data_IF_953156108206
#
_entry.id   IF_953156108206
#
_cell.length_a   1.000
_cell.length_b   1.000
_cell.length_c   1.000
_cell.angle_alpha   90.00
_cell.angle_beta   90.00
_cell.angle_gamma   90.00
#
_symmetry.space_group_name_H-M   'P 1'
#
loop_
_entity.id
_entity.type
_entity.pdbx_description
1 polymer ?
#
# COMPACT_ATOMS: atom_id res chain seq x y z
N UNK A 1 -30.45 -4.32 29.82
CA UNK A 1 -29.78 -3.48 29.89
C UNK A 1 -28.21 -4.34 29.51
N UNK A 2 -27.90 -3.80 28.23
CA UNK A 2 -26.83 -4.22 27.69
C UNK A 2 -25.77 -3.13 28.07
N UNK A 3 -24.80 -3.38 29.05
CA UNK A 3 -23.37 -2.52 28.98
C UNK A 3 -22.87 -2.44 27.56
N UNK A 4 -22.45 -1.77 27.07
CA UNK A 4 -21.47 -1.42 26.29
C UNK A 4 -20.44 -0.84 27.14
N UNK A 5 -19.39 -2.22 27.39
CA UNK A 5 -18.05 -1.69 27.75
C UNK A 5 -17.24 -0.75 26.74
N UNK A 6 -16.83 0.15 28.37
CA UNK A 6 -16.11 0.92 27.01
C UNK A 6 -15.00 0.29 26.27
N UNK A 7 -14.32 1.17 24.72
CA UNK A 7 -13.45 0.27 24.43
C UNK A 7 -12.18 0.18 25.11
N UNK A 8 -11.45 -0.78 24.80
CA UNK A 8 -10.23 -0.79 25.67
C UNK A 8 -9.21 0.76 25.31
N UNK A 9 -8.64 1.05 26.91
CA UNK A 9 -7.78 2.40 26.88
C UNK A 9 -6.34 1.93 25.87
N UNK A 10 -5.54 2.85 25.15
CA UNK A 10 -4.86 2.69 24.39
C UNK A 10 -3.66 1.69 25.15
N UNK A 11 -2.77 1.79 26.18
CA UNK A 11 -2.07 0.85 26.89
C UNK A 11 -2.80 -0.31 27.37
N UNK A 12 -4.08 -0.70 27.52
CA UNK A 12 -4.65 -2.20 27.56
C UNK A 12 -4.40 -2.58 25.82
N UNK A 13 -4.96 -2.07 25.34
CA UNK A 13 -4.60 -2.27 23.75
C UNK A 13 -3.74 -2.93 23.25
N UNK A 14 -2.19 -2.26 23.45
CA UNK A 14 -0.80 -2.28 23.91
C UNK A 14 -0.30 -3.91 24.82
N UNK A 15 -1.29 -3.87 25.86
CA UNK A 15 -0.82 -5.50 25.91
C UNK A 15 -1.41 -6.49 25.90
N UNK A 16 -2.57 -6.52 25.49
CA UNK A 16 -3.41 -7.61 24.83
C UNK A 16 -2.55 -8.18 23.81
N UNK A 17 -2.95 -10.02 24.08
CA UNK A 17 -2.03 -10.92 23.60
C UNK A 17 -2.34 -11.23 22.31
N UNK A 18 -3.82 -10.36 21.66
CA UNK A 18 -4.14 -10.31 20.79
C UNK A 18 -3.34 -9.58 19.21
N UNK A 19 -2.88 -8.36 20.16
CA UNK A 19 -2.21 -7.40 19.38
C UNK A 19 -0.64 -7.98 19.15
N UNK A 20 0.00 -7.89 20.52
CA UNK A 20 1.05 -9.50 20.27
C UNK A 20 1.45 -10.04 18.61
N UNK A 21 0.13 -10.53 18.66
CA UNK A 21 0.05 -11.87 18.00
C UNK A 21 -0.04 -11.50 16.36
N UNK A 22 -1.28 -10.51 16.58
CA UNK A 22 -1.35 -9.56 15.38
C UNK A 22 -0.19 -8.70 14.71
N UNK A 23 0.30 -8.61 15.70
CA UNK A 23 2.57 -7.19 15.44
C UNK A 23 3.00 -8.65 14.66
N UNK A 24 3.09 -10.31 15.59
CA UNK A 24 4.37 -11.27 15.11
C UNK A 24 3.82 -11.87 13.67
N UNK A 25 2.18 -11.94 13.49
CA UNK A 25 1.88 -12.28 11.96
C UNK A 25 2.16 -11.80 10.62
N UNK A 26 2.12 -9.70 10.94
CA UNK A 26 2.69 -9.11 10.16
C UNK A 26 3.94 -9.00 9.79
N UNK A 27 4.98 -9.11 11.06
CA UNK A 27 6.53 -9.27 11.27
C UNK A 27 6.59 -10.56 9.96
N UNK A 28 5.87 -11.55 10.42
CA UNK A 28 5.89 -13.14 9.76
C UNK A 28 6.00 -12.66 8.06
N UNK A 29 5.07 -12.01 8.11
CA UNK A 29 4.38 -11.80 6.58
C UNK A 29 5.27 -10.88 5.70
N UNK A 30 5.61 -9.65 6.29
CA UNK A 30 6.41 -9.10 5.52
C UNK A 30 7.89 -9.64 5.35
N UNK A 31 8.41 -10.63 6.58
CA UNK A 31 9.55 -10.70 6.09
C UNK A 31 9.12 -12.05 4.78
N UNK A 32 8.30 -13.08 4.77
CA UNK A 32 8.10 -13.46 3.57
C UNK A 32 8.01 -12.76 2.36
N UNK A 33 7.39 -11.59 2.56
CA UNK A 33 7.10 -10.46 1.38
C UNK A 33 8.53 -10.46 0.88
N UNK A 34 9.61 -10.26 1.29
CA UNK A 34 10.98 -9.73 1.14
C UNK A 34 12.01 -11.13 0.73
N UNK A 35 11.14 -11.84 1.40
CA UNK A 35 12.02 -13.60 1.03
C UNK A 35 11.50 -14.05 -0.32
N UNK A 36 10.49 -14.08 -0.60
CA UNK A 36 9.67 -14.54 -2.13
C UNK A 36 10.20 -13.33 -3.27
N UNK A 37 10.54 -11.77 -3.32
CA UNK A 37 11.29 -11.34 -3.68
C UNK A 37 12.63 -11.99 -3.84
N UNK A 38 13.47 -11.53 -3.11
CA UNK A 38 14.66 -12.13 -3.55
C UNK A 38 15.07 -13.28 -3.70
N UNK A 39 14.08 -14.38 -3.89
CA UNK A 39 14.13 -15.64 -4.30
C UNK A 39 14.16 -15.34 -5.90
N UNK A 40 13.13 -14.78 -6.37
CA UNK A 40 12.79 -13.84 -7.58
C UNK A 40 13.59 -13.41 -8.03
N UNK A 41 14.22 -12.65 -7.85
CA UNK A 41 15.13 -12.06 -7.99
C UNK A 41 16.31 -12.72 -8.45
N UNK A 42 16.39 -13.51 -7.83
CA UNK A 42 18.01 -14.66 -7.71
C UNK A 42 17.32 -15.70 -8.65
N UNK A 43 16.78 -16.51 -8.91
CA UNK A 43 16.42 -17.22 -10.16
C UNK A 43 15.89 -16.43 -11.19
N UNK A 44 16.00 -15.29 -11.41
CA UNK A 44 15.97 -14.78 -12.99
C UNK A 44 17.26 -14.57 -13.49
N UNK A 45 18.16 -14.38 -12.19
CA UNK A 45 19.84 -13.67 -12.63
C UNK A 45 19.94 -15.56 -12.60
N UNK A 46 19.97 -16.38 -12.56
CA UNK A 46 20.41 -17.77 -12.85
C UNK A 46 19.89 -18.07 -13.78
N UNK A 47 18.61 -17.83 -14.58
CA UNK A 47 18.50 -17.48 -16.12
C UNK A 47 18.93 -16.15 -17.11
N UNK A 48 20.20 -16.00 -16.35
CA UNK A 48 20.90 -14.70 -17.40
C UNK A 48 20.16 -13.62 -17.75
N UNK A 49 18.64 -13.16 -16.36
CA UNK A 49 19.08 -11.63 -16.17
C UNK A 49 19.94 -11.14 -15.48
N UNK A 50 20.40 -9.56 -15.92
CA UNK A 50 20.73 -8.55 -15.41
C UNK A 50 20.45 -8.12 -13.58
N UNK A 51 21.13 -7.81 -13.16
CA UNK A 51 20.43 -7.40 -11.85
C UNK A 51 19.61 -6.84 -11.40
N UNK A 52 19.41 -5.72 -12.66
CA UNK A 52 18.91 -4.41 -13.07
C UNK A 52 17.57 -5.12 -13.27
N UNK A 53 17.82 -6.04 -14.26
CA UNK A 53 16.26 -6.11 -14.98
C UNK A 53 15.99 -7.62 -13.93
N UNK A 54 16.12 -8.16 -12.97
CA UNK A 54 15.88 -8.53 -12.78
C UNK A 54 15.19 -8.24 -11.03
N UNK A 55 15.79 -7.11 -10.43
CA UNK A 55 14.81 -6.08 -9.72
C UNK A 55 13.94 -5.63 -9.95
N UNK A 56 14.06 -4.70 -11.33
CA UNK A 56 12.87 -4.21 -12.08
C UNK A 56 11.73 -5.50 -11.94
N UNK A 57 11.79 -6.31 -12.82
CA UNK A 57 10.75 -7.55 -12.86
C UNK A 57 10.22 -7.68 -11.61
N UNK A 58 10.97 -7.94 -10.61
CA UNK A 58 10.37 -8.27 -9.17
C UNK A 58 9.63 -7.32 -8.74
N UNK A 59 10.13 -5.89 -8.08
CA UNK A 59 9.27 -5.03 -8.33
C UNK A 59 8.03 -4.97 -8.98
N UNK A 60 7.75 -4.73 -9.90
CA UNK A 60 6.64 -4.99 -10.64
C UNK A 60 5.56 -6.38 -10.43
N UNK A 61 6.26 -7.60 -10.16
CA UNK A 61 5.78 -8.82 -9.55
C UNK A 61 5.10 -8.91 -8.05
N UNK A 62 5.88 -7.65 -7.38
CA UNK A 62 5.41 -8.11 -6.27
C UNK A 62 4.80 -6.47 -5.69
N UNK A 63 5.28 -5.42 -6.58
CA UNK A 63 3.97 -4.23 -5.94
C UNK A 63 2.59 -4.44 -5.53
N UNK A 64 1.81 -4.80 -6.19
CA UNK A 64 0.62 -5.29 -5.78
C UNK A 64 0.39 -6.28 -4.45
N UNK A 65 1.16 -6.85 -4.18
CA UNK A 65 0.98 -7.90 -2.81
C UNK A 65 1.63 -6.69 -1.71
N UNK A 66 2.63 -5.89 -2.38
CA UNK A 66 3.35 -4.61 -1.30
C UNK A 66 2.08 -3.71 -0.53
N UNK A 67 1.19 -3.01 -1.62
CA UNK A 67 0.05 -2.46 -1.89
C UNK A 67 -0.91 -3.13 -1.05
N UNK A 68 -0.97 -4.76 -0.98
CA UNK A 68 -2.64 -5.10 -0.04
C UNK A 68 -1.84 -4.79 1.76
N UNK A 69 -0.57 -5.49 1.70
CA UNK A 69 0.23 -5.15 3.00
C UNK A 69 -0.13 -3.93 3.63
N UNK A 70 0.64 -3.17 2.79
CA UNK A 70 0.87 -1.53 3.61
C UNK A 70 -0.96 -1.16 3.65
N UNK A 71 -1.44 -1.43 2.65
CA UNK A 71 -3.14 -0.66 2.85
C UNK A 71 -3.85 -1.30 4.23
N UNK A 72 -4.02 -2.55 4.67
CA UNK A 72 -4.65 -2.56 5.97
C UNK A 72 -3.33 -2.10 7.29
N UNK A 73 -1.93 -2.37 6.97
CA UNK A 73 -1.01 -1.46 8.03
C UNK A 73 -1.44 -0.20 8.34
N UNK A 74 -1.81 0.56 7.21
CA UNK A 74 -2.12 2.11 7.45
C UNK A 74 -3.53 2.27 8.19
N UNK A 75 -4.44 1.53 8.07
CA UNK A 75 -5.95 1.33 8.43
C UNK A 75 -5.59 0.96 10.11
N UNK A 76 -4.81 0.04 10.00
CA UNK A 76 -4.33 -0.71 11.27
C UNK A 76 -3.60 0.46 12.39
N UNK A 77 -2.83 1.27 12.01
CA UNK A 77 -2.00 2.41 12.73
C UNK A 77 -2.64 3.59 13.17
N UNK A 78 -2.20 4.05 13.93
CA UNK A 78 -2.75 5.38 14.54
C UNK A 78 -2.52 6.87 13.20
N UNK A 79 -2.94 7.53 13.18
CA UNK A 79 -2.92 8.62 12.36
C UNK A 79 -1.19 8.89 12.79
N UNK A 80 -1.16 9.41 13.99
CA UNK A 80 0.33 10.08 13.72
C UNK A 80 1.52 8.99 13.34
N UNK A 81 0.88 7.58 13.57
CA UNK A 81 2.24 6.82 13.08
C UNK A 81 2.76 6.84 11.92
N UNK A 82 1.15 6.33 11.16
CA UNK A 82 0.98 6.97 9.57
C UNK A 82 2.08 8.31 9.24
N UNK A 83 1.64 9.57 9.89
CA UNK A 83 2.40 10.63 9.75
C UNK A 83 3.78 10.15 9.74
N UNK A 84 4.39 9.91 10.81
CA UNK A 84 5.69 9.32 10.85
C UNK A 84 6.23 8.44 9.80
N UNK A 85 5.34 7.80 9.56
CA UNK A 85 6.04 6.56 8.36
C UNK A 85 5.67 7.55 7.08
N UNK A 86 5.07 8.47 6.69
CA UNK A 86 4.78 9.20 5.52
C UNK A 86 6.24 10.34 5.36
N UNK A 87 6.25 10.57 6.46
CA UNK A 87 7.66 11.85 6.43
C UNK A 87 9.04 10.80 6.39
N UNK A 88 9.44 9.59 6.90
CA UNK A 88 10.37 9.20 6.54
C UNK A 88 10.45 7.72 4.95
N UNK A 89 9.38 7.63 4.83
CA UNK A 89 8.92 7.09 3.23
C UNK A 89 10.34 7.71 2.39
N UNK A 90 10.75 6.52 1.42
CA UNK A 90 10.95 7.47 0.27
C UNK A 90 10.36 8.14 -0.92
N UNK A 91 10.40 9.01 -1.38
CA UNK A 91 9.80 9.90 -2.30
C UNK A 91 9.59 8.87 -3.36
N UNK A 92 8.51 8.93 -3.82
CA UNK A 92 7.37 7.83 -4.90
C UNK A 92 7.17 6.90 -4.39
N UNK A 93 7.26 6.33 -3.02
CA UNK A 93 6.56 5.00 -2.95
C UNK A 93 5.44 4.81 -2.69
N UNK A 94 4.56 5.65 -2.91
CA UNK A 94 3.08 5.86 -3.42
C UNK A 94 2.99 5.13 -4.66
N UNK A 95 3.77 4.97 -5.95
CA UNK A 95 3.57 4.89 -6.95
C UNK A 95 5.13 3.88 -7.22
N UNK A 96 5.90 3.27 -6.45
CA UNK A 96 6.76 2.31 -6.26
C UNK A 96 6.67 1.71 -4.87
N UNK A 97 5.78 1.50 -4.44
CA UNK A 97 5.48 0.39 -3.03
C UNK A 97 6.77 -0.53 -2.60
N UNK A 98 7.17 -1.15 -3.71
CA UNK A 98 8.33 -2.29 -3.46
C UNK A 98 9.52 -1.45 -3.05
N UNK A 99 9.57 -0.30 -3.38
CA UNK A 99 10.68 -0.05 -2.50
C UNK A 99 10.86 0.06 -1.05
N UNK A 100 9.65 0.02 -0.39
CA UNK A 100 9.38 -0.45 0.82
C UNK A 100 9.70 -1.67 1.36
N UNK A 101 10.63 -2.66 0.64
CA UNK A 101 11.13 -4.03 0.69
C UNK A 101 12.51 -3.74 1.10
N UNK A 102 12.88 -3.01 0.83
CA UNK A 102 14.21 -2.10 0.72
C UNK A 102 14.93 -1.32 1.90
N UNK A 103 13.50 -0.91 2.47
CA UNK A 103 13.50 0.35 3.38
C UNK A 103 13.74 -0.32 4.91
N UNK A 104 14.60 -0.92 5.76
CA UNK A 104 14.34 -0.97 6.89
C UNK A 104 14.88 0.25 7.77
N UNK A 105 14.55 0.46 9.16
CA UNK A 105 13.42 -0.41 9.72
C UNK A 105 12.07 -0.07 9.97
N UNK A 106 11.60 0.80 8.38
CA UNK A 106 10.47 0.96 8.13
C UNK A 106 9.12 0.59 8.48
N UNK A 107 8.96 -0.41 7.82
CA UNK A 107 7.66 -0.99 7.78
C UNK A 107 7.25 -2.38 9.06
N UNK A 108 8.41 -2.46 9.34
CA UNK A 108 8.98 -3.55 10.92
C UNK A 108 8.41 -2.08 12.28
N UNK A 109 8.80 -1.05 12.39
CA UNK A 109 8.52 -0.12 12.93
C UNK A 109 7.02 0.18 12.82
N UNK A 110 6.58 -0.22 11.88
CA UNK A 110 5.21 0.25 11.82
C UNK A 110 4.26 -0.72 11.97
N UNK A 111 4.64 -2.01 11.90
CA UNK A 111 3.66 -2.76 12.29
C UNK A 111 4.21 -2.96 13.70
N UNK A 112 5.51 -2.60 14.64
CA UNK A 112 5.22 -3.13 16.27
C UNK A 112 4.34 -1.44 16.31
N UNK A 113 4.11 -0.95 15.81
CA UNK A 113 2.59 -0.09 16.40
C UNK A 113 0.84 0.36 15.71
N UNK A 114 1.06 -0.90 15.10
CA UNK A 114 -0.55 -1.38 14.52
C UNK A 114 -1.15 -1.97 15.54
N UNK A 115 -2.39 -2.05 15.35
CA UNK A 115 -3.30 -2.72 16.59
C UNK A 115 -4.24 -4.06 15.18
N UNK A 116 -5.17 -4.81 15.67
CA UNK A 116 -5.85 -5.62 15.46
C UNK A 116 -6.99 -5.20 14.80
N UNK A 117 -7.82 -4.02 15.19
CA UNK A 117 -8.36 -3.40 14.67
C UNK A 117 -8.35 -2.20 14.49
N UNK A 118 -8.87 -1.29 13.37
CA UNK A 118 -8.97 -0.27 12.27
C UNK A 118 -8.81 0.85 13.70
N UNK A 119 -7.79 2.01 13.19
CA UNK A 119 -7.58 2.54 14.30
C UNK A 119 -8.23 3.99 14.38
N UNK A 120 -8.46 4.67 13.31
CA UNK A 120 -9.44 5.40 13.10
C UNK A 120 -9.91 5.77 11.69
N UNK A 121 -10.42 4.66 10.88
CA UNK A 121 -11.56 4.49 9.95
C UNK A 121 -12.99 4.48 10.33
N UNK A 122 -13.97 5.25 9.93
CA UNK A 122 -15.36 5.29 10.83
C UNK A 122 -15.76 3.98 9.53
N UNK A 123 -15.04 3.48 8.68
CA UNK A 123 -15.56 2.07 7.69
C UNK A 123 -14.33 1.55 7.67
N UNK A 124 -14.03 0.08 7.68
CA UNK A 124 -13.48 -0.62 7.03
C UNK A 124 -13.40 -1.27 6.00
N UNK A 125 -12.59 -0.80 4.92
CA UNK A 125 -12.83 -0.85 3.81
C UNK A 125 -11.23 -1.50 3.52
N UNK A 126 -11.67 -2.51 3.22
CA UNK A 126 -10.43 -3.82 3.26
C UNK A 126 -9.77 -3.49 1.54
N UNK A 127 -8.87 -3.10 1.55
CA UNK A 127 -8.17 -3.14 0.06
C UNK A 127 -8.18 -4.32 -0.63
N UNK A 128 -9.23 -4.51 -1.54
CA UNK A 128 -8.99 -5.42 -2.60
C UNK A 128 -7.99 -5.79 -3.00
N UNK A 129 -7.37 -6.91 -3.37
CA UNK A 129 -6.27 -7.76 -4.75
C UNK A 129 -6.14 -6.74 -5.91
N UNK A 130 -7.64 -6.62 -6.20
CA UNK A 130 -7.85 -6.13 -7.57
C UNK A 130 -7.46 -4.18 -7.20
N UNK A 131 -7.82 -3.58 -6.45
CA UNK A 131 -7.52 -2.36 -6.30
C UNK A 131 -5.74 -2.45 -6.15
N UNK A 132 -5.24 -3.44 -4.93
CA UNK A 132 -4.03 -3.04 -5.23
C UNK A 132 -3.24 -3.48 -6.15
N UNK A 133 -3.75 -4.40 -7.18
CA UNK A 133 -2.48 -4.56 -8.22
C UNK A 133 -2.60 -3.22 -9.29
N UNK A 134 -3.85 -2.53 -9.37
CA UNK A 134 -4.23 -1.59 -10.14
C UNK A 134 -3.20 0.42 -9.90
N UNK A 135 -2.63 0.49 -10.63
CA UNK A 135 -1.37 1.32 -10.08
C UNK A 135 -2.47 2.86 -10.03
N UNK A 136 -3.71 2.67 -10.66
CA UNK A 136 -4.43 3.94 -10.49
C UNK A 136 -5.22 3.77 -9.31
N UNK A 137 -6.11 2.82 -9.40
CA UNK A 137 -6.91 2.54 -8.39
C UNK A 137 -6.38 2.36 -6.95
N UNK A 138 -5.18 2.02 -7.01
CA UNK A 138 -4.40 2.16 -5.58
C UNK A 138 -3.96 3.68 -5.03
N UNK A 139 -3.61 4.32 -6.67
CA UNK A 139 -3.54 5.65 -6.07
C UNK A 139 -4.25 6.39 -5.21
N UNK A 140 -5.45 6.29 -6.24
CA UNK A 140 -6.67 6.61 -5.89
C UNK A 140 -6.99 6.47 -4.78
N UNK A 141 -6.76 5.35 -4.04
CA UNK A 141 -7.34 4.27 -2.41
C UNK A 141 -6.42 5.37 -1.64
N UNK A 142 -4.76 5.01 -2.05
CA UNK A 142 -4.24 5.80 -1.01
C UNK A 142 -4.24 7.32 -0.89
N UNK A 143 -4.47 8.20 -1.84
CA UNK A 143 -4.90 9.69 -1.46
C UNK A 143 -5.72 10.03 -0.86
N UNK A 144 -7.46 9.36 -1.06
CA UNK A 144 -8.32 9.41 -0.46
C UNK A 144 -8.06 9.37 1.23
N UNK A 145 -7.48 7.94 1.99
CA UNK A 145 -6.88 7.43 2.64
C UNK A 145 -5.83 8.48 3.67
N UNK A 146 -4.77 9.36 2.55
CA UNK A 146 -3.99 10.64 3.35
C UNK A 146 -4.76 11.64 3.64
N UNK A 147 -5.80 11.83 3.16
CA UNK A 147 -7.65 13.14 3.18
C UNK A 147 -7.75 12.56 4.33
N UNK A 148 -7.91 11.42 4.86
CA UNK A 148 -8.63 11.46 6.17
C UNK A 148 -7.48 11.22 7.24
N UNK A 149 -6.24 11.47 6.87
CA UNK A 149 -5.35 11.35 8.31
C UNK A 149 -4.82 12.89 8.08
N UNK A 150 -5.58 13.77 7.58
CA UNK A 150 -5.79 15.30 7.71
C UNK A 150 -4.41 15.89 6.95
N UNK A 151 -3.95 15.07 6.15
CA UNK A 151 -2.56 15.58 5.49
C UNK A 151 -2.91 15.46 3.78
N UNK A 152 -3.53 16.56 3.75
CA UNK A 152 -3.93 17.24 2.63
C UNK A 152 -2.92 18.14 2.05
N UNK A 153 -1.98 18.44 0.97
CA UNK A 153 -0.97 19.00 0.72
C UNK A 153 0.19 18.81 -0.30
N UNK A 154 0.24 19.59 -1.29
CA UNK A 154 1.34 19.75 -2.30
C UNK A 154 2.36 18.43 -2.35
N UNK A 155 3.02 19.27 -0.95
CA UNK A 155 4.28 18.76 -0.29
C UNK A 155 4.15 17.11 0.20
N UNK A 156 3.16 16.58 0.65
CA UNK A 156 2.94 15.27 0.90
C UNK A 156 2.53 15.12 -0.20
N UNK A 157 1.76 15.00 -1.15
CA UNK A 157 1.34 14.62 -2.77
C UNK A 157 2.75 14.54 -3.31
N UNK A 158 3.60 15.11 -3.53
CA UNK A 158 5.25 15.08 -4.21
C UNK A 158 5.82 14.14 -3.75
N UNK A 159 6.00 14.22 -2.12
CA UNK A 159 6.55 12.68 -1.80
C UNK A 159 6.33 11.39 -1.65
N UNK A 160 4.94 11.26 -1.32
CA UNK A 160 4.29 9.86 -1.52
C UNK A 160 4.28 9.50 -3.41
N UNK A 161 3.76 10.57 -4.37
CA UNK A 161 3.61 10.09 -5.46
C UNK A 161 4.51 10.80 -6.67
N UNK A 162 5.81 11.46 -6.19
CA UNK A 162 7.01 12.00 -7.20
C UNK A 162 5.99 13.77 -7.69
N UNK A 163 6.74 13.83 -8.23
CA UNK A 163 6.30 15.38 -9.45
C UNK A 163 4.96 14.87 -10.03
N UNK A 164 4.25 16.07 -9.47
CA UNK A 164 2.56 16.34 -9.99
C UNK A 164 1.83 15.95 -11.71
N UNK A 165 2.87 15.47 -12.66
CA UNK A 165 2.91 15.80 -13.63
C UNK A 165 2.02 14.21 -14.49
N UNK A 166 2.10 13.47 -13.34
CA UNK A 166 1.00 11.93 -14.14
C UNK A 166 0.20 11.99 -12.74
N UNK A 167 -0.51 12.91 -12.23
CA UNK A 167 -1.64 12.76 -11.13
C UNK A 167 -2.85 13.19 -12.07
N UNK A 168 -2.16 14.34 -12.99
CA UNK A 168 -3.40 14.84 -13.76
C UNK A 168 -4.19 13.87 -14.69
N UNK A 169 -4.14 12.82 -15.11
CA UNK A 169 -4.87 11.75 -16.17
C UNK A 169 -5.37 11.08 -15.07
N UNK A 170 -5.44 10.33 -13.71
CA UNK A 170 -5.78 9.43 -12.87
C UNK A 170 -6.47 10.13 -11.69
N UNK A 171 -6.53 11.74 -11.04
CA UNK A 171 -6.73 12.06 -9.69
C UNK A 171 -8.26 13.06 -9.86
N UNK A 172 -7.58 13.27 -10.81
CA UNK A 172 -9.22 14.41 -11.27
C UNK A 172 -10.34 14.36 -11.49
N UNK A 173 -10.91 13.00 -11.39
CA UNK A 173 -12.40 13.02 -10.53
C UNK A 173 -12.92 12.06 -9.75
N UNK A 174 -11.93 12.31 -8.75
CA UNK A 174 -12.42 11.80 -7.51
C UNK A 174 -11.86 12.98 -6.50
N UNK A 175 -10.46 13.86 -6.89
CA UNK A 175 -10.19 14.70 -5.91
C UNK A 175 -10.64 16.15 -5.69
N UNK A 176 -12.21 16.37 -6.22
CA UNK A 176 -13.21 17.58 -6.89
C UNK A 176 -12.86 18.54 -5.39
N UNK A 177 -12.47 18.00 -4.57
CA UNK A 177 -12.44 18.69 -3.09
C UNK A 177 -11.16 19.93 -3.09
N UNK A 178 -10.05 19.13 -4.12
CA UNK A 178 -8.91 19.82 -3.63
C UNK A 178 -8.21 21.33 -4.37
N UNK A 179 -9.37 21.26 -4.68
CA UNK A 179 -8.82 22.26 -6.55
C UNK A 179 -9.80 23.47 -6.18
N UNK A 180 -10.74 24.08 -5.09
CA UNK A 180 -11.29 25.11 -5.26
C UNK A 180 -10.86 26.55 -4.71
N UNK A 181 -9.05 26.40 -4.65
CA UNK A 181 -8.47 27.84 -4.58
C UNK A 181 -7.43 27.90 -6.36
N UNK A 182 -7.80 27.57 -6.89
CA UNK A 182 -6.92 27.91 -8.51
C UNK A 182 -7.90 27.82 -9.55
N UNK A 183 -8.93 28.78 -9.74
CA UNK A 183 -9.59 28.89 -10.95
C UNK A 183 -8.86 28.95 -12.72
N UNK A 184 -9.90 28.83 -13.35
CA UNK A 184 -9.52 28.70 -14.85
C UNK A 184 -8.46 28.14 -15.49
N UNK A 185 -9.21 27.13 -15.54
CA UNK A 185 -8.43 26.26 -16.96
C UNK A 185 -9.26 25.15 -17.78
N UNK A 186 -10.44 25.27 -17.99
CA UNK A 186 -11.28 24.49 -18.59
C UNK A 186 -11.50 25.21 -20.00
N UNK A 187 -10.94 24.58 -21.02
CA UNK A 187 -10.68 24.71 -22.38
C UNK A 187 -10.50 22.53 -23.36
N UNK A 188 -11.65 22.49 -23.71
CA UNK A 188 -11.76 21.78 -24.94
C UNK A 188 -10.85 20.73 -25.69
N UNK A 189 -11.43 19.84 -25.99
CA UNK A 189 -10.66 19.16 -27.28
C UNK A 189 -9.82 17.79 -26.72
N UNK A 190 -9.45 16.94 -27.03
CA UNK A 190 -10.50 16.15 -28.46
C UNK A 190 -9.54 14.65 -28.80
N UNK A 191 -10.15 13.30 -29.96
CA UNK A 191 -9.39 12.58 -30.23
C UNK A 191 -7.88 12.51 -30.14
N UNK A 192 -7.55 11.17 -30.03
CA UNK A 192 -6.21 10.92 -30.32
C UNK A 192 -5.35 9.43 -30.17
N UNK A 193 -5.53 8.14 -31.23
CA UNK A 193 -4.48 7.18 -31.18
C UNK A 193 -3.24 7.18 -30.19
N UNK A 194 -2.39 6.22 -30.35
CA UNK A 194 -2.72 4.87 -30.75
C UNK A 194 -1.22 4.00 -29.82
N UNK A 195 -1.27 2.24 -30.11
CA UNK A 195 -0.29 1.90 -30.13
C UNK A 195 0.91 1.86 -29.02
N UNK A 196 0.57 0.21 -28.17
CA UNK A 196 1.32 -0.03 -27.40
C UNK A 196 1.56 -1.35 -27.77
N UNK A 197 2.78 -2.05 -27.79
CA UNK A 197 2.83 -3.10 -28.17
C UNK A 197 2.67 -4.51 -27.34
N UNK A 198 2.18 -5.70 -27.75
CA UNK A 198 2.46 -6.86 -26.83
C UNK A 198 3.72 -7.04 -26.92
N UNK A 199 4.22 -7.65 -25.59
CA UNK A 199 5.36 -8.74 -25.32
C UNK A 199 4.95 -9.58 -24.37
N UNK A 200 4.34 -10.43 -25.06
CA UNK A 200 4.35 -12.27 -24.12
C UNK A 200 5.47 -12.33 -23.39
N UNK A 201 5.88 -12.84 -22.62
CA UNK A 201 6.78 -14.00 -21.70
C UNK A 201 6.24 -14.64 -20.51
N UNK A 202 5.60 -15.32 -20.27
CA UNK A 202 4.38 -16.21 -19.36
C UNK A 202 5.45 -16.68 -18.24
N UNK A 203 5.18 -15.81 -16.94
CA UNK A 203 5.49 -16.83 -15.99
C UNK A 203 4.39 -16.44 -15.09
N UNK A 204 3.78 -17.84 -14.47
CA UNK A 204 2.77 -18.11 -14.01
C UNK A 204 3.14 -17.23 -12.69
N UNK A 205 2.11 -16.51 -12.72
CA UNK A 205 2.15 -15.38 -11.06
C UNK A 205 1.68 -16.35 -10.23
N UNK A 206 2.56 -16.69 -9.17
CA UNK A 206 2.36 -18.40 -7.95
C UNK A 206 1.53 -16.89 -6.63
N UNK A 207 0.32 -16.66 -7.55
CA UNK A 207 -1.23 -15.50 -6.81
C UNK A 207 -1.33 -16.54 -5.36
N UNK A 208 -1.70 -17.21 -6.06
CA UNK A 208 -2.72 -18.32 -5.46
C UNK A 208 -2.79 -18.83 -3.40
N UNK A 209 -0.50 -18.76 -2.87
CA UNK A 209 -0.31 -19.31 -2.00
C UNK A 209 -0.85 -17.92 -0.62
N UNK A 210 -0.50 -16.48 -1.18
CA UNK A 210 -1.13 -15.86 0.35
C UNK A 210 -2.54 -16.01 0.86
N UNK A 211 -3.48 -15.69 -0.60
CA UNK A 211 -5.08 -15.65 -0.27
C UNK A 211 -5.73 -16.60 0.68
N UNK A 212 -4.92 -18.14 0.48
CA UNK A 212 -4.67 -18.95 1.37
C UNK A 212 -4.83 -18.59 2.59
N UNK A 213 -3.36 -18.36 3.09
CA UNK A 213 -2.97 -17.63 4.00
C UNK A 213 -3.69 -16.61 5.41
N UNK A 214 -4.40 -15.38 4.29
CA UNK A 214 -5.33 -14.80 4.46
C UNK A 214 -7.23 -15.31 4.71
N UNK A 215 -7.13 -16.26 3.98
CA UNK A 215 -8.86 -16.94 4.04
C UNK A 215 -8.43 -18.47 5.48
N UNK A 216 -7.54 -19.08 5.78
CA UNK A 216 -7.52 -19.93 6.69
C UNK A 216 -7.35 -19.89 7.89
N UNK A 217 -7.32 -18.05 8.43
CA UNK A 217 -6.63 -17.84 9.23
C UNK A 217 -8.62 -17.75 9.91
N UNK A 218 -9.58 -17.39 9.18
CA UNK A 218 -10.31 -16.84 9.62
C UNK A 218 -11.64 -18.10 9.97
N UNK A 219 -11.59 -19.51 9.42
CA UNK A 219 -12.55 -20.47 9.91
C UNK A 219 -12.18 -21.12 10.57
N UNK A 220 -11.06 -20.83 11.77
CA UNK A 220 -10.97 -21.70 13.21
C UNK A 220 -11.01 -20.56 14.14
N UNK A 221 -11.93 -19.02 13.79
CA UNK A 221 -12.49 -18.37 15.03
C UNK A 221 -13.65 -18.48 15.35
#
# INVERSE_FOLDING_TARGET
>A
MTTHADPPGLLEMETLPQTTNYRAERQKLWELLRHKRDEYVARAQQHGATAAAAADAAGRSFRGEVNLFLGELLTHSRKDDVLAFLMNAPREWGARSELLLDTDPLIPSLVARSFPVGAWVDRYEEISKRVADDNKQWSTWLAARLEQVGHTGAAVADRVFGVVETVGQGVGEGVGGLGKGLGGLFGSVGEGLGKAVMIGAGVVSVGAVVVGGIYLLRDKS
#
